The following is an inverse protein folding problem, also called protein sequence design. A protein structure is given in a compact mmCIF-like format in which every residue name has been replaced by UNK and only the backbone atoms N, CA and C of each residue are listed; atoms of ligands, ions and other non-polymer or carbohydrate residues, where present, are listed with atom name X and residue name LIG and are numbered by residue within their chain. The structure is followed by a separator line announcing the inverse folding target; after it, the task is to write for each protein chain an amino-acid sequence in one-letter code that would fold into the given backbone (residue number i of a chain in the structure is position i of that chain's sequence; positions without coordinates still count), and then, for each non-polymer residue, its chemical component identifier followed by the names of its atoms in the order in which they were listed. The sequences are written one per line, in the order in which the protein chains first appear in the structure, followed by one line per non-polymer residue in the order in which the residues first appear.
data_IF_186078549263
#
_entry.id   IF_186078549263
#
_cell.length_a   1.000
_cell.length_b   1.000
_cell.length_c   1.000
_cell.angle_alpha   90.00
_cell.angle_beta   90.00
_cell.angle_gamma   90.00
#
_symmetry.space_group_name_H-M   'P 1'
#
loop_
_entity.id
_entity.type
_entity.pdbx_description
1 polymer ?
#
# COMPACT_ATOMS: atom_id res chain seq x y z
N UNK A 1 14.38 1.65 -27.49
CA UNK A 1 13.94 1.57 -25.67
C UNK A 1 12.73 2.22 -25.40
N UNK A 2 11.73 1.68 -25.13
CA UNK A 2 10.71 2.00 -24.34
C UNK A 2 10.91 2.41 -23.07
N UNK A 3 11.27 4.01 -22.91
CA UNK A 3 11.17 4.45 -21.89
C UNK A 3 9.83 3.97 -21.07
N UNK A 4 9.57 3.06 -20.26
CA UNK A 4 8.25 2.57 -18.98
C UNK A 4 8.55 4.38 -18.58
N UNK A 5 7.70 4.90 -18.65
CA UNK A 5 7.12 6.19 -17.81
C UNK A 5 7.51 5.39 -16.21
N UNK A 6 8.32 6.54 -15.37
CA UNK A 6 8.25 5.96 -14.23
C UNK A 6 7.07 6.67 -13.57
N UNK A 7 6.33 6.39 -12.52
CA UNK A 7 5.63 7.47 -11.90
C UNK A 7 6.42 8.74 -11.56
N UNK A 8 6.41 9.65 -11.65
CA UNK A 8 6.60 11.38 -11.25
C UNK A 8 6.49 12.05 -10.07
N UNK A 9 4.60 11.68 -9.77
CA UNK A 9 3.93 12.03 -9.14
C UNK A 9 2.84 11.60 -7.94
N UNK A 10 2.71 11.73 -6.60
CA UNK A 10 1.75 10.93 -6.27
C UNK A 10 1.40 11.90 -4.67
N UNK A 11 -0.33 12.11 -5.10
CA UNK A 11 -1.35 12.26 -4.26
C UNK A 11 -1.16 11.64 -3.35
N UNK A 12 -1.89 12.06 -2.39
CA UNK A 12 -3.08 11.09 -0.95
C UNK A 12 -4.19 12.99 -1.17
N UNK A 13 -5.71 12.38 -1.22
CA UNK A 13 -6.57 13.34 -0.79
C UNK A 13 -7.63 12.60 -0.59
N UNK A 14 -8.51 12.97 0.81
CA UNK A 14 -9.17 12.92 1.34
C UNK A 14 -10.69 12.94 0.55
N UNK A 15 -11.43 11.44 0.42
CA UNK A 15 -12.46 11.76 0.08
C UNK A 15 -13.57 12.60 0.36
N UNK A 16 -14.30 13.28 -0.50
CA UNK A 16 -15.16 14.35 0.49
C UNK A 16 -16.91 13.56 0.57
N UNK A 17 -17.01 12.11 -0.13
CA UNK A 17 -17.65 11.55 0.24
C UNK A 17 -17.67 10.20 0.90
N UNK A 18 -16.29 10.18 1.70
CA UNK A 18 -16.51 8.93 3.07
C UNK A 18 -17.49 9.20 3.95
N UNK A 19 -17.52 8.11 4.09
CA UNK A 19 -18.90 8.15 5.33
C UNK A 19 -18.65 8.49 6.33
N UNK A 20 -17.42 8.68 6.59
CA UNK A 20 -16.80 10.30 7.88
C UNK A 20 -15.22 10.49 7.54
N UNK A 21 -14.86 11.53 8.17
CA UNK A 21 -13.63 12.29 8.10
C UNK A 21 -12.50 10.98 8.34
N UNK A 22 -11.64 11.01 7.11
CA UNK A 22 -10.35 10.53 7.98
C UNK A 22 -10.19 8.70 7.54
N UNK A 23 -11.44 8.11 6.89
CA UNK A 23 -11.81 6.74 6.60
C UNK A 23 -11.36 6.47 5.30
N UNK A 24 -11.29 7.42 3.95
CA UNK A 24 -10.87 7.25 2.83
C UNK A 24 -10.42 8.25 1.97
N UNK A 25 -9.31 7.66 1.06
CA UNK A 25 -8.64 8.33 0.51
C UNK A 25 -8.74 8.34 -1.19
N UNK A 26 -8.35 9.11 -1.68
CA UNK A 26 -8.02 9.00 -3.03
C UNK A 26 -5.95 8.86 -3.36
N UNK A 27 -5.46 7.49 -3.32
CA UNK A 27 -4.33 7.94 -3.88
C UNK A 27 -3.48 7.67 -5.48
N UNK A 28 -3.41 9.47 -5.45
CA UNK A 28 -2.81 9.34 -7.26
C UNK A 28 -1.84 9.20 -7.87
N UNK A 29 -1.66 8.58 -8.75
CA UNK A 29 -0.33 8.26 -9.19
C UNK A 29 0.00 8.32 -10.86
N UNK A 30 0.48 9.61 -11.01
CA UNK A 30 0.89 10.11 -12.28
C UNK A 30 1.96 10.27 -12.91
N UNK A 31 2.03 9.70 -14.11
CA UNK A 31 2.86 9.65 -15.48
C UNK A 31 3.25 10.59 -16.23
N UNK A 32 4.82 10.51 -16.18
CA UNK A 32 4.87 11.37 -17.90
C UNK A 32 5.54 10.71 -18.77
N UNK A 33 4.41 11.33 -19.93
CA UNK A 33 5.15 10.32 -21.01
C UNK A 33 6.29 11.80 -21.89
N UNK A 34 7.63 11.24 -20.96
CA UNK A 34 8.81 11.85 -21.36
C UNK A 34 9.10 11.87 -23.02
N UNK A 35 9.40 12.80 -23.48
CA UNK A 35 9.66 13.09 -24.80
C UNK A 35 8.56 13.47 -25.99
N UNK A 36 7.09 13.18 -25.80
CA UNK A 36 6.76 13.62 -26.99
C UNK A 36 5.59 14.73 -26.77
N UNK A 37 5.22 15.07 -25.07
CA UNK A 37 4.25 15.82 -24.90
C UNK A 37 4.23 16.75 -23.63
N UNK A 38 5.83 16.60 -23.66
CA UNK A 38 6.39 17.87 -22.63
C UNK A 38 5.99 17.27 -21.05
N UNK A 39 7.02 18.23 -20.05
CA UNK A 39 6.62 17.74 -18.75
C UNK A 39 5.33 17.45 -17.81
N UNK A 40 4.26 16.97 -18.91
CA UNK A 40 2.86 17.32 -18.08
C UNK A 40 2.73 15.79 -17.52
N UNK A 41 2.64 16.02 -15.83
CA UNK A 41 2.57 14.87 -15.03
C UNK A 41 0.75 14.52 -15.15
N UNK A 42 -0.03 14.29 -16.35
CA UNK A 42 -1.21 14.78 -16.14
C UNK A 42 -1.80 12.81 -16.59
N UNK A 43 -0.78 11.94 -17.23
CA UNK A 43 -1.37 10.51 -16.99
C UNK A 43 -1.67 9.85 -15.85
N UNK A 44 -2.90 9.76 -15.35
CA UNK A 44 -3.48 8.59 -14.39
C UNK A 44 -2.94 7.72 -14.60
N UNK A 45 -2.23 6.16 -14.19
CA UNK A 45 -1.85 5.19 -14.17
C UNK A 45 -1.91 4.53 -12.90
N UNK A 46 -2.73 4.02 -12.81
CA UNK A 46 -2.73 2.91 -11.45
C UNK A 46 -3.38 3.95 -9.82
N UNK A 47 -3.58 4.65 -10.39
CA UNK A 47 -4.13 5.63 -8.86
C UNK A 47 -5.61 4.21 -8.31
N UNK A 48 -5.59 4.54 -7.18
CA UNK A 48 -6.56 3.98 -6.30
C UNK A 48 -6.86 4.52 -5.24
N UNK A 49 -8.80 4.27 -4.74
CA UNK A 49 -8.95 4.39 -3.24
C UNK A 49 -8.22 3.82 -2.34
N UNK A 50 -7.97 3.89 -1.20
CA UNK A 50 -8.00 3.61 0.63
C UNK A 50 -9.16 3.41 1.06
N UNK A 51 -9.22 3.13 1.35
CA UNK A 51 -10.32 2.54 2.49
C UNK A 51 -10.10 1.97 4.27
N UNK A 52 -9.88 2.92 5.30
CA UNK A 52 -10.21 2.44 6.40
C UNK A 52 -11.19 1.05 7.00
N UNK A 53 -10.52 -0.19 6.88
CA UNK A 53 -11.74 -0.83 7.37
C UNK A 53 -12.18 -0.91 8.62
N UNK A 54 -10.85 -0.71 9.86
CA UNK A 54 -10.77 -0.89 11.28
C UNK A 54 -10.64 0.35 11.72
N UNK A 55 -11.36 0.74 13.03
CA UNK A 55 -10.16 1.98 14.18
C UNK A 55 -9.49 1.85 14.35
N UNK A 56 -9.15 2.62 15.23
CA UNK A 56 -7.84 2.49 16.14
C UNK A 56 -8.00 1.49 17.32
N UNK A 57 -9.19 1.15 17.99
CA UNK A 57 -9.61 0.09 18.72
C UNK A 57 -9.52 -1.45 18.21
N UNK A 58 -9.57 -1.39 16.41
CA UNK A 58 -9.49 -2.52 16.18
C UNK A 58 -10.81 -2.80 15.72
N UNK A 59 -12.17 -2.21 15.76
CA UNK A 59 -13.40 -1.99 15.63
C UNK A 59 -13.66 -1.66 14.10
N UNK A 60 -14.54 -2.96 13.43
CA UNK A 60 -15.11 -2.70 12.13
C UNK A 60 -15.75 -1.27 11.62
N UNK A 61 -15.28 -0.67 10.66
CA UNK A 61 -16.23 0.64 9.93
C UNK A 61 -16.71 0.08 8.84
N UNK A 62 -17.69 0.51 9.00
CA UNK A 62 -19.21 0.03 8.31
C UNK A 62 -19.04 1.26 6.92
N UNK A 63 -19.28 0.87 5.86
CA UNK A 63 -19.79 -0.43 5.38
C UNK A 63 -18.30 -0.97 4.10
N UNK A 64 -17.11 -0.63 4.65
CA UNK A 64 -16.06 -0.52 4.32
C UNK A 64 -15.31 -1.91 4.44
N UNK A 65 -15.75 -2.57 5.99
CA UNK A 65 -15.30 -3.05 6.17
C UNK A 65 -16.13 -4.65 5.96
N UNK A 66 -17.60 -4.69 5.17
CA UNK A 66 -18.11 -5.93 4.41
C UNK A 66 -17.73 -6.02 3.30
N UNK A 67 -17.88 -4.74 2.41
CA UNK A 67 -16.88 -4.65 1.51
C UNK A 67 -15.74 -5.51 1.03
N UNK A 68 -14.59 -5.23 2.06
CA UNK A 68 -13.25 -6.10 1.81
C UNK A 68 -13.39 -7.69 2.05
N UNK A 69 -14.85 -7.78 3.15
CA UNK A 69 -14.88 -9.08 3.54
C UNK A 69 -15.18 -9.90 1.78
N UNK A 70 -16.28 -9.34 1.55
CA UNK A 70 -16.38 -9.50 0.09
C UNK A 70 -15.94 -9.55 -1.17
N UNK A 71 -14.49 -8.74 -1.30
CA UNK A 71 -13.60 -8.36 -2.15
C UNK A 71 -12.00 -9.32 -1.80
N UNK A 72 -12.19 -9.61 -0.98
CA UNK A 72 -11.04 -11.05 -0.69
C UNK A 72 -11.66 -12.38 -0.21
N UNK A 73 -12.83 -12.41 0.09
CA UNK A 73 -13.38 -14.15 -0.45
C UNK A 73 -12.47 -14.92 0.33
N UNK A 74 -11.84 -15.89 -0.56
CA UNK A 74 -11.04 -17.06 0.23
C UNK A 74 -9.61 -16.52 -0.25
N UNK A 75 -9.48 -15.73 -0.68
CA UNK A 75 -7.32 -15.02 -0.62
C UNK A 75 -7.29 -15.18 0.65
N UNK A 76 -5.77 -15.96 0.70
CA UNK A 76 -5.07 -15.62 1.48
C UNK A 76 -4.32 -14.15 1.35
N UNK A 77 -4.42 -13.28 3.13
CA UNK A 77 -4.03 -12.13 2.83
C UNK A 77 -2.88 -12.23 3.57
N UNK A 78 -1.54 -11.56 3.24
CA UNK A 78 -0.35 -10.95 3.77
C UNK A 78 -0.83 -9.82 4.34
N UNK A 79 -0.63 -9.92 6.04
CA UNK A 79 -0.64 -8.60 6.57
C UNK A 79 0.64 -8.11 7.06
N UNK A 80 0.77 -6.99 7.20
CA UNK A 80 2.03 -6.33 8.50
C UNK A 80 1.78 -5.29 9.26
N UNK A 81 2.06 -5.72 10.32
CA UNK A 81 1.45 -5.16 11.33
C UNK A 81 2.03 -4.56 12.16
N UNK A 82 3.30 -4.03 11.29
CA UNK A 82 4.98 -3.39 11.59
C UNK A 82 5.54 -4.10 12.15
N UNK A 83 6.84 -3.44 12.37
CA UNK A 83 8.15 -4.00 13.13
C UNK A 83 8.20 -4.41 14.62
N UNK A 84 8.59 -5.27 14.36
CA UNK A 84 8.95 -6.20 15.83
C UNK A 84 9.69 -5.12 16.77
N UNK A 85 10.68 -4.59 16.36
CA UNK A 85 11.24 -3.76 17.26
C UNK A 85 11.92 -2.30 16.42
N UNK A 86 12.50 -1.46 16.99
CA UNK A 86 13.17 -0.04 16.49
C UNK A 86 14.40 -0.85 15.47
N UNK A 87 15.27 -1.67 15.61
CA UNK A 87 16.12 -2.46 14.45
C UNK A 87 15.39 -2.93 13.60
N UNK A 88 14.53 -3.79 13.78
CA UNK A 88 13.80 -4.29 12.63
C UNK A 88 13.16 -2.97 11.83
N UNK A 89 12.50 -1.61 12.11
CA UNK A 89 12.04 -0.88 11.72
C UNK A 89 13.21 -0.16 10.88
N UNK A 90 14.38 0.12 11.69
CA UNK A 90 15.83 0.83 10.78
C UNK A 90 16.68 -0.44 9.73
N UNK A 91 16.52 -1.60 9.96
CA UNK A 91 16.43 -2.04 8.64
C UNK A 91 15.83 -2.13 7.33
N UNK A 92 14.66 -1.61 7.49
CA UNK A 92 13.76 -1.22 6.09
C UNK A 92 13.58 0.48 5.97
N UNK A 93 14.58 0.65 5.40
CA UNK A 93 14.67 2.23 4.89
C UNK A 93 14.16 2.07 3.21
N UNK A 94 14.32 3.63 3.12
CA UNK A 94 14.42 3.73 1.54
C UNK A 94 15.36 2.80 0.37
N UNK A 95 16.48 2.79 1.25
CA UNK A 95 17.85 2.26 0.49
C UNK A 95 17.95 0.83 1.14
N UNK A 96 17.01 -0.26 1.71
CA UNK A 96 17.49 -1.44 1.96
C UNK A 96 15.84 -2.15 2.00
N UNK A 97 15.07 -1.05 1.32
CA UNK A 97 13.26 -2.09 1.26
C UNK A 97 13.31 -3.47 1.07
N UNK A 98 14.27 -3.81 -0.19
CA UNK A 98 14.51 -4.99 -1.02
C UNK A 98 15.31 -6.39 0.34
N UNK A 99 15.99 -5.63 0.88
CA UNK A 99 16.87 -6.17 1.79
C UNK A 99 16.21 -6.67 2.88
N UNK A 100 15.20 -5.60 3.63
CA UNK A 100 13.79 -5.96 4.54
C UNK A 100 12.85 -7.08 4.28
N UNK A 101 12.65 -6.55 2.54
CA UNK A 101 11.41 -7.57 2.03
C UNK A 101 12.01 -9.22 2.19
N UNK A 102 13.35 -9.19 1.76
CA UNK A 102 14.27 -10.59 1.82
C UNK A 102 14.30 -11.19 2.99
N UNK A 103 14.89 -10.25 4.09
CA UNK A 103 14.38 -10.80 5.44
C UNK A 103 13.42 -11.06 6.55
N UNK A 104 12.05 -10.56 5.57
CA UNK A 104 10.72 -10.70 6.28
C UNK A 104 10.29 -12.32 5.25
N UNK A 105 10.79 -12.72 4.25
CA UNK A 105 10.27 -13.65 3.70
C UNK A 105 11.29 -15.00 4.49
N UNK A 106 12.43 -14.54 4.49
CA UNK A 106 13.43 -15.76 5.18
C UNK A 106 12.79 -15.66 6.74
N UNK A 107 12.53 -14.91 7.75
CA UNK A 107 11.76 -15.51 8.63
C UNK A 107 10.49 -16.27 8.68
N UNK A 108 9.82 -15.74 7.44
CA UNK A 108 8.72 -16.37 7.76
C UNK A 108 8.91 -18.51 7.27
N UNK A 109 9.80 -18.45 6.28
CA UNK A 109 9.96 -19.66 6.25
C UNK A 109 11.16 -20.30 7.40
N UNK A 110 11.58 -19.17 8.23
CA UNK A 110 12.42 -19.80 9.90
C UNK A 110 11.16 -20.34 10.52
N UNK A 111 9.77 -19.62 10.75
CA UNK A 111 8.85 -19.84 11.57
C UNK A 111 8.39 -20.84 11.06
N UNK A 112 7.77 -21.34 9.89
CA UNK A 112 7.06 -22.46 9.41
C UNK A 112 8.54 -23.83 9.45
N UNK A 113 9.79 -23.69 9.04
CA UNK A 113 10.43 -24.42 9.97
C UNK A 113 10.55 -25.12 10.77
N UNK A 114 10.43 -23.91 11.90
CA UNK A 114 10.49 -24.10 13.81
C UNK A 114 8.87 -25.10 14.18
N UNK A 115 7.84 -24.86 13.12
CA UNK A 115 6.70 -25.25 13.15
C UNK A 115 5.38 -24.70 14.20
N UNK A 116 6.15 -23.05 13.78
CA UNK A 116 5.31 -22.19 14.46
C UNK A 116 4.38 -21.67 13.69
#
# INVERSE_FOLDING_TARGET
PTAIGHAEHYTIEELQDATSPGNAWHRGIYYSLGGVLGRCRCIDFGSYTLKRIMDGEGKPIEPYYTEFLEYQRDIPLVFWTGYADKKAKELYTADNFSAGWQRSQDLHCEQEAAGV
#
